data_IF_778364218501
#
_entry.id   IF_778364218501
#
_cell.length_a   1.000
_cell.length_b   1.000
_cell.length_c   1.000
_cell.angle_alpha   90.00
_cell.angle_beta   90.00
_cell.angle_gamma   90.00
#
_symmetry.space_group_name_H-M   'P 1'
#
loop_
_entity.id
_entity.type
_entity.pdbx_description
1 polymer ?
#
# COMPACT_ATOMS: atom_id res chain seq x y z
N UNK A 1 28.55 -9.72 25.01
CA UNK A 1 28.84 -8.15 24.76
C UNK A 1 28.39 -7.63 23.52
N UNK A 2 27.24 -6.92 23.66
CA UNK A 2 26.42 -6.36 22.61
C UNK A 2 27.28 -6.08 21.03
N UNK A 3 26.41 -6.48 19.99
CA UNK A 3 27.47 -6.45 18.88
C UNK A 3 26.72 -5.39 18.19
N UNK A 4 26.80 -4.24 18.25
CA UNK A 4 26.46 -2.45 17.34
C UNK A 4 26.40 -2.75 15.94
N UNK A 5 26.69 -3.75 15.32
CA UNK A 5 26.87 -4.20 13.91
C UNK A 5 25.60 -5.27 13.58
N UNK A 6 25.02 -6.01 14.16
CA UNK A 6 24.31 -6.98 14.24
C UNK A 6 22.99 -6.39 13.66
N UNK A 7 23.27 -6.79 12.03
CA UNK A 7 21.95 -6.43 10.99
C UNK A 7 20.43 -6.19 11.52
N UNK A 8 20.54 -7.73 12.00
CA UNK A 8 19.33 -7.90 12.25
C UNK A 8 18.72 -7.09 13.76
N UNK A 9 19.41 -6.88 14.27
CA UNK A 9 18.99 -6.27 15.58
C UNK A 9 18.93 -4.69 15.22
N UNK A 10 20.11 -3.97 14.39
CA UNK A 10 19.30 -3.02 13.80
C UNK A 10 18.31 -2.83 12.99
N UNK A 11 17.78 -3.74 12.01
CA UNK A 11 16.38 -3.78 11.38
C UNK A 11 15.03 -3.70 12.32
N UNK A 12 15.55 -5.05 13.17
CA UNK A 12 14.30 -4.52 14.26
C UNK A 12 14.20 -3.26 14.78
N UNK A 13 15.07 -2.96 15.28
CA UNK A 13 15.31 -1.33 16.05
C UNK A 13 14.71 -0.77 15.11
N UNK A 14 14.71 -0.39 13.92
CA UNK A 14 14.25 0.36 12.92
C UNK A 14 12.75 0.25 13.17
N UNK A 15 12.10 -0.73 13.15
CA UNK A 15 11.13 -0.81 12.82
C UNK A 15 10.05 -0.90 14.18
N UNK A 16 10.93 -1.00 14.82
CA UNK A 16 10.37 -0.45 16.53
C UNK A 16 10.21 0.98 16.71
N UNK A 17 11.25 1.68 16.05
CA UNK A 17 10.99 2.92 16.24
C UNK A 17 10.37 3.90 15.52
N UNK A 18 10.22 3.02 14.09
CA UNK A 18 8.66 3.81 13.12
C UNK A 18 7.48 3.42 13.60
N UNK A 19 7.09 1.84 14.05
CA UNK A 19 5.78 1.59 14.81
C UNK A 19 5.69 2.30 15.63
N UNK A 20 6.57 3.01 16.80
CA UNK A 20 6.83 4.30 17.66
C UNK A 20 6.52 5.50 17.30
N UNK A 21 6.64 5.95 15.98
CA UNK A 21 6.40 7.20 14.94
C UNK A 21 7.56 7.93 15.38
N UNK A 22 8.77 7.32 16.13
CA UNK A 22 10.38 7.79 15.81
C UNK A 22 10.64 8.00 14.78
N UNK A 23 10.27 8.63 13.67
CA UNK A 23 10.47 8.47 12.51
C UNK A 23 12.08 9.06 12.12
N UNK A 24 12.33 10.60 12.98
CA UNK A 24 14.02 10.70 12.00
C UNK A 24 14.94 10.02 12.58
N UNK A 25 14.73 9.01 13.80
CA UNK A 25 16.00 7.94 13.91
C UNK A 25 15.15 6.45 13.11
N UNK A 26 14.28 6.40 13.07
CA UNK A 26 13.20 5.10 12.32
C UNK A 26 14.22 4.84 10.96
N UNK A 27 13.93 5.98 10.51
CA UNK A 27 14.60 6.01 8.75
C UNK A 27 15.76 5.88 8.87
N UNK A 28 16.59 6.62 9.85
CA UNK A 28 18.05 6.58 9.69
C UNK A 28 18.44 4.99 9.71
N UNK A 29 17.43 4.45 10.73
CA UNK A 29 17.98 3.00 11.26
C UNK A 29 17.89 1.92 10.27
N UNK A 30 15.94 2.32 9.17
CA UNK A 30 16.09 1.70 8.05
C UNK A 30 16.46 1.26 7.39
N UNK A 31 17.49 2.09 6.98
CA UNK A 31 18.56 2.29 5.78
C UNK A 31 19.35 0.85 5.89
N UNK A 32 19.78 -0.13 7.33
CA UNK A 32 20.04 -1.15 7.43
C UNK A 32 19.26 -2.39 6.58
N UNK A 33 18.22 -2.22 5.83
CA UNK A 33 17.61 -3.14 5.07
C UNK A 33 18.75 -3.55 3.91
N UNK A 34 19.50 -2.08 3.77
CA UNK A 34 20.38 -2.78 2.39
C UNK A 34 21.33 -3.51 2.47
N UNK A 35 21.60 -3.54 3.88
CA UNK A 35 22.89 -4.70 4.37
C UNK A 35 22.07 -6.31 4.81
N UNK A 36 20.74 -5.99 4.70
CA UNK A 36 20.14 -7.43 5.26
C UNK A 36 20.30 -8.08 4.01
N UNK A 37 19.94 -7.03 2.74
CA UNK A 37 19.41 -8.23 1.16
C UNK A 37 20.68 -8.32 0.67
N UNK A 38 21.47 -9.42 0.33
CA UNK A 38 22.28 -10.08 -0.09
C UNK A 38 21.79 -10.50 -1.69
N UNK A 39 20.26 -10.34 -1.47
CA UNK A 39 19.76 -11.06 -3.05
C UNK A 39 18.79 -9.96 -3.38
N UNK A 40 18.52 -9.11 -3.65
CA UNK A 40 18.77 -7.75 -4.41
C UNK A 40 19.87 -7.40 -3.98
N UNK A 41 20.31 -7.82 -5.59
CA UNK A 41 21.36 -6.93 -6.00
C UNK A 41 21.19 -5.96 -5.85
N UNK A 42 22.26 -4.84 -4.97
CA UNK A 42 21.79 -3.61 -4.95
C UNK A 42 22.21 -2.96 -6.36
N UNK A 43 21.08 -2.78 -6.45
CA UNK A 43 21.53 -2.13 -8.09
C UNK A 43 22.80 -1.10 -7.99
N UNK A 44 23.44 -1.46 -8.85
CA UNK A 44 24.52 -0.68 -8.48
C UNK A 44 25.03 0.07 -9.88
N UNK A 45 24.50 1.61 -9.15
CA UNK A 45 24.81 2.52 -10.53
C UNK A 45 26.16 3.44 -10.23
N UNK A 46 26.71 3.49 -11.18
CA UNK A 46 27.79 4.62 -11.25
C UNK A 46 27.18 5.86 -10.65
N UNK A 47 26.24 6.40 -11.03
CA UNK A 47 25.82 7.50 -10.10
C UNK A 47 25.79 7.52 -9.06
N UNK A 48 25.74 8.87 -8.24
CA UNK A 48 25.95 8.90 -6.37
C UNK A 48 24.10 8.59 -6.16
N UNK A 49 24.06 8.15 -5.13
CA UNK A 49 22.32 8.06 -4.41
C UNK A 49 22.36 9.45 -3.61
N UNK A 50 21.12 9.80 -3.89
CA UNK A 50 20.45 10.90 -3.48
C UNK A 50 20.02 10.61 -1.75
N UNK A 51 20.56 11.74 -0.64
CA UNK A 51 20.29 11.57 0.24
C UNK A 51 19.37 12.61 0.84
N UNK A 52 18.65 13.28 0.10
CA UNK A 52 18.42 14.55 0.35
C UNK A 52 19.14 16.11 0.54
N UNK A 53 20.60 15.74 0.64
CA UNK A 53 21.43 17.07 0.52
C UNK A 53 21.70 17.87 -0.99
N UNK A 54 21.82 17.03 -1.71
CA UNK A 54 21.97 17.64 -3.06
C UNK A 54 20.19 18.57 -3.71
N UNK A 55 20.72 19.45 -4.06
CA UNK A 55 19.80 20.20 -4.89
C UNK A 55 19.15 19.15 -6.08
N UNK A 56 17.61 19.12 -6.19
CA UNK A 56 17.09 18.34 -7.22
C UNK A 56 16.89 19.29 -8.90
N UNK A 57 17.30 20.72 -8.71
CA UNK A 57 16.63 21.18 -9.36
C UNK A 57 17.63 21.18 -10.23
N UNK A 58 16.73 20.98 -11.92
CA UNK A 58 17.14 20.70 -13.06
C UNK A 58 17.95 19.47 -13.22
N UNK A 59 18.03 18.29 -11.97
CA UNK A 59 18.18 16.99 -12.21
C UNK A 59 17.66 15.56 -12.55
N UNK A 60 18.26 14.83 -13.58
CA UNK A 60 17.64 14.04 -13.43
C UNK A 60 17.73 12.78 -12.56
N UNK A 61 16.38 12.73 -12.05
CA UNK A 61 16.90 11.80 -10.66
C UNK A 61 15.66 10.18 -11.20
N UNK A 62 16.37 9.24 -11.17
CA UNK A 62 16.38 7.88 -10.77
C UNK A 62 15.53 7.08 -9.89
N UNK A 63 14.14 7.03 -9.83
CA UNK A 63 13.85 6.35 -8.55
C UNK A 63 13.41 4.91 -8.84
N UNK A 64 13.36 3.56 -7.90
CA UNK A 64 13.07 2.61 -8.16
C UNK A 64 12.48 1.90 -6.85
N UNK A 65 11.53 1.22 -7.13
CA UNK A 65 10.93 0.13 -6.24
C UNK A 65 11.76 -0.70 -5.63
N UNK A 66 11.68 -1.88 -4.57
CA UNK A 66 12.50 -2.34 -3.54
C UNK A 66 11.78 -3.87 -3.05
N UNK A 67 10.29 -3.46 -2.88
CA UNK A 67 10.16 -4.22 -1.45
C UNK A 67 8.07 -4.91 -2.47
N UNK A 68 7.50 -5.10 -2.07
CA UNK A 68 5.96 -5.43 -1.99
C UNK A 68 5.61 -4.02 -3.21
N UNK A 69 4.48 -4.73 -3.51
CA UNK A 69 3.34 -4.21 -4.42
C UNK A 69 2.91 -2.71 -3.66
N UNK A 70 2.65 -3.22 -2.57
CA UNK A 70 1.74 -1.86 -1.69
C UNK A 70 2.93 -1.06 -1.04
N UNK A 71 4.37 -1.21 -1.18
CA UNK A 71 5.34 -0.31 -0.77
C UNK A 71 5.52 0.41 -1.91
N UNK A 72 5.31 -0.14 -3.05
CA UNK A 72 5.65 0.89 -4.12
C UNK A 72 4.13 2.09 -4.13
N UNK A 73 3.27 1.58 -4.33
CA UNK A 73 1.86 2.19 -4.00
C UNK A 73 1.90 3.24 -2.87
N UNK A 74 2.75 2.85 -1.85
CA UNK A 74 2.53 3.93 -0.07
C UNK A 74 3.71 5.11 -0.87
N UNK A 75 4.70 4.71 -1.27
CA UNK A 75 6.10 5.58 -1.43
C UNK A 75 6.44 6.30 -2.65
N UNK A 76 5.06 5.62 -3.95
CA UNK A 76 5.52 6.54 -5.06
C UNK A 76 4.57 8.00 -4.78
N UNK A 77 3.75 8.21 -3.32
CA UNK A 77 3.93 9.66 -3.50
C UNK A 77 5.04 10.94 -2.92
N UNK A 78 6.26 10.22 -2.94
CA UNK A 78 7.27 11.10 -2.68
C UNK A 78 7.79 11.57 -3.98
N UNK A 79 8.09 10.84 -5.23
CA UNK A 79 8.01 10.81 -6.68
C UNK A 79 7.29 12.35 -7.20
N UNK A 80 6.32 13.01 -6.43
CA UNK A 80 5.19 14.05 -6.28
C UNK A 80 6.49 15.23 -5.57
N UNK A 81 6.76 14.92 -4.89
CA UNK A 81 7.85 16.10 -4.21
C UNK A 81 9.07 15.84 -4.79
N UNK A 82 9.68 14.82 -5.60
CA UNK A 82 10.99 14.86 -6.11
C UNK A 82 10.85 15.98 -7.25
N UNK A 83 9.83 15.76 -7.83
CA UNK A 83 9.40 16.81 -9.03
C UNK A 83 8.90 18.03 -8.75
N UNK A 84 8.18 18.13 -7.31
CA UNK A 84 8.06 19.77 -7.08
C UNK A 84 9.29 20.36 -6.41
N UNK A 85 10.71 19.45 -6.22
CA UNK A 85 11.82 20.30 -5.88
C UNK A 85 12.66 20.48 -7.47
N UNK A 86 11.79 20.08 -8.59
CA UNK A 86 12.62 20.82 -9.64
C UNK A 86 13.05 19.61 -10.21
N UNK A 87 13.48 18.41 -9.94
CA UNK A 87 13.37 16.84 -10.72
C UNK A 87 12.84 16.71 -11.94
N UNK A 88 13.79 16.10 -12.85
CA UNK A 88 13.12 15.22 -13.93
C UNK A 88 13.22 13.89 -13.85
N UNK A 89 11.82 13.27 -12.80
CA UNK A 89 12.04 11.90 -12.42
C UNK A 89 11.55 11.13 -13.22
N UNK A 90 12.45 9.67 -13.07
CA UNK A 90 11.99 8.43 -13.97
C UNK A 90 11.56 7.86 -12.50
N UNK A 91 10.37 7.08 -12.87
CA UNK A 91 10.32 5.59 -11.70
C UNK A 91 9.80 4.54 -12.40
N UNK A 92 10.90 3.55 -12.00
CA UNK A 92 10.48 2.03 -12.11
C UNK A 92 9.82 1.67 -10.94
N UNK A 93 8.67 0.55 -12.04
CA UNK A 93 7.70 0.28 -11.33
C UNK A 93 7.78 -1.25 -11.34
N UNK A 94 7.12 -1.99 -10.72
CA UNK A 94 6.74 -3.56 -10.80
C UNK A 94 5.68 -3.39 -11.94
N UNK A 95 5.54 -4.42 -13.09
CA UNK A 95 4.95 -4.36 -14.14
C UNK A 95 3.17 -4.47 -13.82
N UNK A 96 2.83 -4.96 -12.78
CA UNK A 96 1.28 -5.00 -12.46
C UNK A 96 0.59 -3.76 -11.76
N UNK A 97 2.06 -2.74 -11.58
CA UNK A 97 1.68 -1.35 -10.98
C UNK A 97 1.81 -0.32 -12.54
N UNK A 98 2.38 -0.61 -13.17
CA UNK A 98 2.68 0.51 -14.32
C UNK A 98 1.77 1.00 -15.07
N UNK A 99 0.78 0.40 -15.23
CA UNK A 99 -0.90 1.39 -15.93
C UNK A 99 -1.14 2.09 -14.78
N UNK A 100 -1.27 1.34 -13.50
CA UNK A 100 -1.97 2.51 -12.76
C UNK A 100 -0.91 3.91 -11.86
N UNK A 101 0.28 3.60 -12.04
CA UNK A 101 1.30 4.57 -11.83
C UNK A 101 1.25 5.53 -12.78
N UNK A 102 1.01 5.07 -13.80
CA UNK A 102 1.13 6.24 -15.17
C UNK A 102 0.09 7.65 -14.76
N UNK A 103 -0.59 7.41 -14.19
CA UNK A 103 -1.47 8.27 -13.55
C UNK A 103 -1.14 9.15 -12.74
N UNK A 104 -0.05 9.04 -12.26
CA UNK A 104 0.52 10.08 -10.61
C UNK A 104 1.07 11.11 -11.39
N UNK A 105 1.45 11.41 -12.00
CA UNK A 105 1.86 12.86 -12.51
C UNK A 105 2.22 12.49 -14.26
N UNK A 106 1.55 13.33 -15.41
CA UNK A 106 2.62 13.50 -16.65
C UNK A 106 4.03 14.42 -16.86
N UNK A 107 4.35 14.46 -16.10
CA UNK A 107 5.56 14.80 -15.79
C UNK A 107 6.55 13.85 -15.28
N UNK A 108 5.94 12.72 -14.81
CA UNK A 108 6.97 11.72 -14.55
C UNK A 108 7.20 10.32 -15.44
N UNK A 109 8.13 10.30 -15.92
CA UNK A 109 8.52 9.17 -17.13
C UNK A 109 8.16 7.69 -15.97
N UNK A 110 7.00 6.97 -16.00
CA UNK A 110 7.01 5.88 -15.74
C UNK A 110 7.68 4.63 -16.08
N UNK A 111 8.35 3.74 -16.05
CA UNK A 111 9.26 2.89 -16.46
C UNK A 111 8.75 0.94 -15.75
N UNK A 112 8.80 0.15 -16.99
CA UNK A 112 8.75 -0.80 -16.28
C UNK A 112 9.91 -1.39 -15.79
N UNK A 113 9.66 -2.45 -14.74
CA UNK A 113 11.18 -2.96 -13.95
C UNK A 113 11.92 -3.96 -15.01
N UNK A 114 11.50 -3.91 -16.22
CA UNK A 114 12.32 -4.63 -16.96
C UNK A 114 13.13 -3.68 -17.70
N UNK A 115 12.69 -2.70 -17.85
CA UNK A 115 12.89 -1.42 -19.27
C UNK A 115 14.65 -0.66 -17.93
N UNK A 116 15.73 -0.63 -19.26
CA UNK A 116 16.01 0.21 -18.25
C UNK A 116 16.50 1.60 -18.46
N UNK A 117 17.10 2.25 -17.26
CA UNK A 117 16.85 3.45 -17.53
C UNK A 117 17.16 4.45 -17.95
N UNK A 118 16.65 5.84 -18.51
CA UNK A 118 17.65 6.53 -19.48
C UNK A 118 18.84 7.37 -18.51
N UNK A 119 19.74 7.70 -19.20
CA UNK A 119 20.42 8.93 -18.36
C UNK A 119 19.62 9.30 -17.42
N UNK A 120 20.19 9.16 -16.41
CA UNK A 120 20.08 10.07 -15.09
C UNK A 120 21.26 10.50 -14.47
N UNK A 121 21.48 11.44 -13.21
CA UNK A 121 22.44 12.24 -12.81
C UNK A 121 22.50 11.52 -11.16
N UNK A 122 21.35 11.42 -10.71
CA UNK A 122 21.10 10.72 -9.18
C UNK A 122 19.89 9.83 -9.14
N UNK A 123 19.80 9.22 -8.35
CA UNK A 123 19.05 7.66 -8.41
C UNK A 123 19.39 7.80 -6.63
N UNK A 124 18.22 7.34 -6.21
CA UNK A 124 17.10 6.55 -5.07
C UNK A 124 16.39 5.67 -4.76
N UNK A 125 16.37 4.41 -4.22
CA UNK A 125 15.40 3.58 -3.56
C UNK A 125 14.08 4.22 -3.14
N UNK A 126 12.93 4.20 -3.57
CA UNK A 126 11.63 4.49 -3.04
C UNK A 126 11.66 4.44 -1.45
N UNK A 127 11.78 3.31 -0.85
CA UNK A 127 11.65 3.43 0.73
C UNK A 127 12.82 4.19 1.51
N UNK A 128 13.95 4.89 1.02
CA UNK A 128 14.99 5.66 1.10
C UNK A 128 14.52 7.01 1.18
N UNK A 129 13.59 7.73 0.19
CA UNK A 129 12.97 8.63 0.33
C UNK A 129 12.04 9.32 1.48
N UNK A 130 11.36 8.71 2.41
CA UNK A 130 11.27 9.33 3.88
C UNK A 130 12.40 9.75 4.34
N UNK A 131 13.40 9.15 4.29
CA UNK A 131 14.51 9.22 5.35
C UNK A 131 14.77 10.82 4.27
N UNK A 132 15.65 10.68 3.14
CA UNK A 132 16.16 11.76 2.25
C UNK A 132 15.16 13.21 2.42
N UNK A 133 13.53 13.06 2.42
CA UNK A 133 13.05 14.36 2.84
C UNK A 133 12.70 14.97 4.62
N UNK A 134 13.65 13.72 5.53
CA UNK A 134 13.33 14.00 6.70
C UNK A 134 11.80 14.21 7.55
N UNK A 135 11.37 12.79 6.72
CA UNK A 135 9.45 12.61 6.85
C UNK A 135 9.79 12.69 8.60
N UNK A 136 8.59 13.43 8.95
CA UNK A 136 8.10 13.11 10.75
C UNK A 136 7.06 12.87 10.64
N UNK A 137 6.26 12.76 11.69
CA UNK A 137 5.16 12.53 11.50
C UNK A 137 4.00 13.83 11.41
N UNK A 138 4.23 15.08 11.86
CA UNK A 138 4.15 16.02 11.27
C UNK A 138 3.76 16.72 9.70
N UNK A 139 5.12 16.06 9.09
CA UNK A 139 5.72 16.41 7.95
C UNK A 139 5.05 15.30 6.72
N UNK A 140 4.53 14.20 7.35
CA UNK A 140 3.87 13.46 6.52
C UNK A 140 3.38 13.28 4.95
N UNK A 141 3.21 13.30 3.72
CA UNK A 141 2.95 13.83 2.26
C UNK A 141 1.79 13.41 2.41
N UNK A 142 0.47 13.95 3.10
CA UNK A 142 -0.73 13.35 2.92
C UNK A 142 -1.53 13.78 1.67
N UNK A 143 -2.12 12.68 1.00
CA UNK A 143 -3.23 13.40 0.30
C UNK A 143 -4.82 13.43 0.39
N UNK A 144 -5.20 14.61 0.62
CA UNK A 144 -6.59 13.82 1.20
C UNK A 144 -7.58 13.10 -0.18
N UNK A 145 -7.27 13.95 -0.99
CA UNK A 145 -7.69 13.73 -2.32
C UNK A 145 -6.84 12.55 -3.16
N UNK A 146 -6.17 11.88 -2.32
CA UNK A 146 -5.40 10.62 -3.04
C UNK A 146 -3.95 11.37 -3.86
N UNK A 147 -3.41 10.81 -4.59
CA UNK A 147 -2.55 10.88 -5.97
C UNK A 147 -2.71 9.53 -6.67
N UNK A 148 -3.13 8.63 -7.09
CA UNK A 148 -3.67 7.87 -7.89
C UNK A 148 -5.04 8.00 -8.18
N UNK A 149 -5.40 7.39 -9.50
CA UNK A 149 -6.47 7.33 -10.10
C UNK A 149 -7.08 6.37 -10.90
N UNK A 150 -8.11 5.90 -11.13
CA UNK A 150 -8.58 5.08 -12.28
C UNK A 150 -8.71 5.75 -13.85
N UNK A 151 -8.72 5.69 -14.72
CA UNK A 151 -8.95 5.56 -16.18
C UNK A 151 -10.32 5.94 -16.49
N UNK A 152 -10.76 6.38 -16.74
CA UNK A 152 -12.10 6.55 -17.01
C UNK A 152 -13.10 5.17 -18.03
N UNK A 153 -11.74 4.66 -18.79
CA UNK A 153 -12.36 3.31 -19.14
C UNK A 153 -12.24 2.72 -18.21
N UNK A 154 -11.26 2.43 -16.97
CA UNK A 154 -11.72 1.06 -16.38
C UNK A 154 -12.72 1.70 -15.53
N UNK A 155 -13.35 2.42 -15.13
CA UNK A 155 -14.36 3.02 -14.30
C UNK A 155 -15.92 2.68 -15.02
N UNK A 156 -15.60 2.71 -16.56
CA UNK A 156 -16.59 2.01 -17.53
C UNK A 156 -17.17 1.13 -17.54
N UNK A 157 -15.78 -0.08 -17.59
CA UNK A 157 -15.82 -1.37 -17.60
C UNK A 157 -16.20 -1.76 -16.37
N UNK A 158 -16.07 -1.57 -15.67
CA UNK A 158 -17.31 -2.09 -14.18
C UNK A 158 -18.21 -1.74 -13.75
N UNK A 159 -18.79 -0.45 -14.00
CA UNK A 159 -19.85 0.26 -13.20
C UNK A 159 -21.00 -0.17 -14.00
N UNK A 160 -21.20 -1.12 -14.66
CA UNK A 160 -22.64 -1.99 -15.54
C UNK A 160 -22.41 -3.09 -15.16
N UNK A 161 -21.45 -3.91 -14.47
CA UNK A 161 -21.63 -4.84 -14.24
C UNK A 161 -21.68 -5.18 -12.35
N UNK A 162 -21.36 -4.37 -12.17
CA UNK A 162 -21.89 -4.17 -10.43
C UNK A 162 -22.95 -4.41 -9.58
N UNK A 163 -23.41 -4.82 -8.28
CA UNK A 163 -24.39 -4.73 -7.94
C UNK A 163 -25.51 -3.92 -7.32
N UNK A 164 -26.94 -3.67 -7.11
CA UNK A 164 -27.38 -2.87 -7.11
C UNK A 164 -27.45 -2.81 -5.41
N UNK A 165 -27.25 -1.70 -4.98
CA UNK A 165 -27.51 -1.52 -3.06
C UNK A 165 -27.40 -0.50 -2.49
N UNK A 166 -27.53 -0.12 -1.10
CA UNK A 166 -27.51 0.83 -0.84
C UNK A 166 -25.61 1.36 -0.90
N UNK A 167 -24.96 0.67 -0.64
CA UNK A 167 -23.73 1.47 -0.79
C UNK A 167 -22.63 -0.01 -1.56
N UNK A 168 -21.80 0.29 -1.84
CA UNK A 168 -20.74 -0.77 -2.87
C UNK A 168 -20.08 -0.30 -2.53
N UNK A 169 -19.66 -2.11 -1.64
CA UNK A 169 -18.31 -2.39 -0.34
C UNK A 169 -17.68 -3.36 -0.89
N UNK A 170 -16.43 -2.96 -1.28
CA UNK A 170 -14.78 -3.81 -1.41
C UNK A 170 -14.86 -4.51 -0.55
N UNK A 171 -14.44 -5.64 -0.75
CA UNK A 171 -13.99 -6.86 0.50
C UNK A 171 -12.45 -7.43 0.40
N UNK A 172 -11.42 -7.11 0.84
CA UNK A 172 -10.71 -8.08 0.80
C UNK A 172 -9.86 -8.56 1.99
N UNK A 173 -10.02 -9.71 2.05
CA UNK A 173 -9.40 -10.54 3.36
C UNK A 173 -8.41 -11.21 3.40
N UNK A 174 -7.46 -11.74 2.76
CA UNK A 174 -6.21 -12.42 2.23
C UNK A 174 -5.12 -11.69 1.74
N UNK A 175 -3.29 -11.63 1.98
CA UNK A 175 -2.36 -11.24 1.58
C UNK A 175 -2.15 -12.39 0.70
N UNK A 176 -1.24 -11.78 -0.07
CA UNK A 176 0.13 -12.77 -0.71
C UNK A 176 0.39 -14.41 0.36
N UNK A 177 0.12 -15.18 -0.11
CA UNK A 177 0.50 -16.13 0.92
C UNK A 177 1.94 -16.74 1.24
N UNK A 178 2.73 -16.05 0.17
CA UNK A 178 4.04 -15.93 0.56
C UNK A 178 4.50 -15.05 1.50
N UNK A 179 3.42 -14.22 2.09
CA UNK A 179 4.68 -12.77 2.56
C UNK A 179 4.61 -13.59 4.27
N UNK A 180 5.67 -13.53 4.74
CA UNK A 180 6.46 -14.09 5.90
C UNK A 180 5.36 -13.60 7.54
N UNK A 181 4.59 -12.99 7.64
CA UNK A 181 3.48 -12.46 8.20
C UNK A 181 1.94 -12.22 7.53
N UNK A 182 1.75 -13.62 6.72
CA UNK A 182 0.46 -14.01 5.70
C UNK A 182 -0.38 -14.07 6.94
N UNK A 183 -0.41 -14.98 7.68
CA UNK A 183 -0.84 -15.67 8.97
C UNK A 183 -1.28 -14.73 9.87
N UNK A 184 -1.12 -14.03 10.38
CA UNK A 184 -1.15 -12.95 11.27
C UNK A 184 -2.27 -11.99 11.06
N UNK A 185 -2.05 -11.61 9.33
CA UNK A 185 -3.26 -10.57 8.90
C UNK A 185 -4.18 -10.91 8.17
N UNK A 186 -4.27 -12.24 7.27
CA UNK A 186 -5.19 -12.93 6.44
C UNK A 186 -6.31 -13.18 7.43
N UNK A 187 -7.23 -13.16 7.09
CA UNK A 187 -8.65 -13.89 7.66
C UNK A 187 -9.90 -14.24 6.87
N UNK A 188 -9.91 -15.85 7.44
CA UNK A 188 -10.77 -16.79 6.68
C UNK A 188 -12.14 -16.09 6.34
N UNK A 189 -12.65 -15.84 4.89
CA UNK A 189 -13.82 -15.47 4.89
C UNK A 189 -14.90 -15.73 5.25
N UNK A 190 -14.75 -17.31 5.61
CA UNK A 190 -16.28 -17.44 6.78
C UNK A 190 -16.30 -16.63 7.92
N UNK A 191 -15.14 -15.92 8.83
CA UNK A 191 -15.61 -15.12 9.27
C UNK A 191 -15.78 -13.87 9.32
N UNK A 192 -15.71 -13.57 8.03
CA UNK A 192 -16.00 -12.02 7.78
C UNK A 192 -17.31 -12.06 7.16
N UNK A 193 -18.05 -13.16 6.60
CA UNK A 193 -19.52 -13.78 6.07
C UNK A 193 -20.60 -12.48 7.17
N UNK A 194 -20.20 -12.55 8.18
CA UNK A 194 -20.89 -11.89 9.48
C UNK A 194 -20.77 -10.44 8.98
N UNK A 195 -20.09 -9.74 8.70
CA UNK A 195 -20.69 -8.68 7.99
C UNK A 195 -21.36 -8.37 6.62
N UNK A 196 -21.22 -9.22 5.78
CA UNK A 196 -21.86 -9.08 4.76
C UNK A 196 -23.51 -9.09 4.71
N UNK A 197 -24.05 -8.06 4.96
CA UNK A 197 -25.58 -7.58 5.03
C UNK A 197 -26.33 -7.75 3.79
N UNK A 198 -27.75 -7.76 4.08
CA UNK A 198 -28.43 -7.19 2.80
C UNK A 198 -28.73 -5.77 2.92
N UNK A 199 -28.70 -5.43 1.33
CA UNK A 199 -29.47 -3.62 1.24
C UNK A 199 -27.98 -3.16 0.86
N UNK A 200 -26.86 -3.38 1.23
CA UNK A 200 -25.28 -3.12 0.40
C UNK A 200 -24.62 -4.22 -0.38
N UNK A 201 -24.25 -3.62 -1.67
CA UNK A 201 -23.65 -4.02 -2.75
C UNK A 201 -21.92 -4.72 -1.93
N UNK A 202 -22.11 -5.87 -1.86
CA UNK A 202 -20.71 -6.71 -1.77
C UNK A 202 -19.66 -6.99 -2.62
N UNK A 203 -18.61 -6.50 -3.23
CA UNK A 203 -17.77 -6.53 -3.79
C UNK A 203 -16.57 -7.29 -3.83
N UNK A 204 -16.24 -8.72 -4.29
CA UNK A 204 -14.90 -9.09 -3.75
C UNK A 204 -13.82 -8.21 -4.54
N UNK A 205 -12.58 -7.54 -4.14
CA UNK A 205 -11.41 -7.49 -4.36
C UNK A 205 -10.40 -8.45 -4.44
N UNK A 206 -10.47 -9.82 -3.96
CA UNK A 206 -9.41 -10.45 -4.06
C UNK A 206 -9.41 -11.09 -5.16
N UNK A 207 -8.20 -11.19 -5.75
CA UNK A 207 -8.18 -10.99 -7.09
C UNK A 207 -7.56 -13.05 -7.09
N UNK A 208 -6.85 -13.54 -5.74
CA UNK A 208 -6.80 -14.87 -5.97
C UNK A 208 -7.28 -15.13 -4.81
N UNK A 209 -8.24 -16.14 -4.51
CA UNK A 209 -8.67 -16.56 -3.94
C UNK A 209 -8.29 -18.15 -2.93
N UNK A 210 -8.34 -18.27 -1.88
CA UNK A 210 -7.51 -19.78 -1.51
C UNK A 210 -8.73 -20.53 -1.50
N UNK A 211 -8.07 -21.66 -1.85
CA UNK A 211 -8.82 -23.16 -1.48
C UNK A 211 -10.23 -23.23 -0.58
N UNK A 212 -9.68 -23.09 0.49
CA UNK A 212 -10.85 -22.76 1.66
C UNK A 212 -11.72 -21.64 1.82
N UNK A 213 -11.78 -20.41 0.70
CA UNK A 213 -12.78 -19.99 1.22
C UNK A 213 -13.56 -19.29 -0.32
N UNK A 214 -13.10 -20.84 -1.30
CA UNK A 214 -14.07 -20.56 -2.76
C UNK A 214 -15.48 -21.13 -2.69
N UNK A 215 -15.33 -21.75 -1.96
CA UNK A 215 -17.20 -22.63 -1.51
C UNK A 215 -17.62 -21.42 -0.74
N UNK A 216 -17.12 -20.89 0.45
CA UNK A 216 -17.96 -19.30 0.82
C UNK A 216 -18.07 -18.70 0.25
N UNK A 217 -17.15 -17.59 -0.87
CA UNK A 217 -17.46 -16.60 -1.61
C UNK A 217 -18.09 -17.17 -2.61
N UNK A 218 -18.58 -18.72 -3.06
CA UNK A 218 -19.87 -18.91 -3.88
C UNK A 218 -21.17 -18.41 -3.69
N UNK A 219 -21.25 -19.22 -2.10
CA UNK A 219 -22.34 -19.16 -1.68
C UNK A 219 -23.17 -17.58 -1.03
N UNK A 220 -21.55 -16.72 -0.82
CA UNK A 220 -21.90 -15.70 -0.03
C UNK A 220 -22.77 -13.98 -1.30
N UNK A 221 -23.15 -14.54 -2.24
CA UNK A 221 -23.99 -13.94 -3.10
C UNK A 221 -23.23 -12.30 -3.73
N UNK A 222 -21.56 -12.23 -3.28
CA UNK A 222 -21.13 -10.99 -3.27
C UNK A 222 -20.39 -11.45 -5.00
N UNK A 223 -20.37 -10.17 -5.71
CA UNK A 223 -19.54 -9.60 -7.14
C UNK A 223 -18.34 -10.60 -6.63
N UNK A 224 -17.72 -11.24 -7.69
CA UNK A 224 -16.49 -11.63 -7.64
C UNK A 224 -16.17 -11.56 -9.07
N UNK A 225 -15.32 -10.68 -9.91
CA UNK A 225 -14.26 -10.46 -10.92
C UNK A 225 -13.61 -11.20 -11.23
N UNK A 226 -12.50 -12.07 -9.96
CA UNK A 226 -11.87 -12.53 -10.42
C UNK A 226 -10.49 -12.64 -11.38
N UNK A 227 -10.36 -13.32 -12.13
CA UNK A 227 -9.55 -13.50 -13.67
C UNK A 227 -9.04 -12.20 -13.95
N UNK A 228 -10.48 -11.51 -14.05
CA UNK A 228 -10.75 -10.37 -14.97
C UNK A 228 -10.13 -8.98 -14.34
N UNK A 229 -9.80 -9.09 -13.07
CA UNK A 229 -8.63 -7.85 -12.52
C UNK A 229 -7.54 -8.12 -13.28
N UNK A 230 -6.83 -8.07 -14.50
CA UNK A 230 -5.55 -8.38 -15.05
C UNK A 230 -4.42 -7.92 -14.24
N UNK A 231 -4.41 -6.33 -14.28
CA UNK A 231 -3.50 -5.48 -13.02
C UNK A 231 -4.39 -4.83 -12.57
N UNK A 232 -3.09 -3.63 -11.84
CA UNK A 232 -3.68 -2.96 -10.48
C UNK A 232 -4.45 -1.63 -11.35
N UNK A 233 -4.72 -1.35 -12.79
CA UNK A 233 -5.38 -0.43 -12.85
C UNK A 233 -6.96 -1.23 -13.31
N UNK A 234 -6.88 -2.16 -13.71
CA UNK A 234 -8.17 -2.63 -13.67
C UNK A 234 -9.00 -2.72 -11.99
N UNK A 235 -7.96 -3.10 -11.33
CA UNK A 235 -8.32 -3.10 -9.76
C UNK A 235 -8.82 -1.65 -9.66
N UNK A 236 -8.35 -0.18 -9.28
CA UNK A 236 -8.21 1.10 -9.55
C UNK A 236 -9.89 1.10 -9.97
N UNK A 237 -10.51 0.65 -11.49
CA UNK A 237 -11.60 1.14 -12.05
C UNK A 237 -12.67 0.47 -11.00
N UNK A 238 -12.15 -0.34 -10.62
CA UNK A 238 -13.27 -1.46 -9.86
C UNK A 238 -13.44 -0.42 -8.81
N UNK A 239 -12.31 -0.22 -8.07
CA UNK A 239 -12.11 0.67 -6.30
C UNK A 239 -13.02 1.86 -6.82
N UNK A 240 -12.48 2.62 -8.14
CA UNK A 240 -13.66 3.81 -8.41
C UNK A 240 -14.77 3.96 -8.26
N UNK A 241 -15.51 2.89 -8.36
CA UNK A 241 -16.80 2.51 -8.41
C UNK A 241 -17.90 2.36 -7.26
N UNK A 242 -16.86 2.43 -5.64
CA UNK A 242 -16.92 1.55 -4.69
C UNK A 242 -17.09 3.44 -3.70
N UNK A 243 -18.21 3.06 -2.80
CA UNK A 243 -18.15 3.46 -1.72
C UNK A 243 -17.09 3.53 -0.49
N UNK A 244 -16.77 2.31 -0.31
CA UNK A 244 -15.81 1.61 0.54
C UNK A 244 -15.32 0.80 0.57
N UNK A 245 -13.93 0.16 0.55
CA UNK A 245 -12.82 -0.67 0.96
C UNK A 245 -13.12 -0.89 2.24
N UNK A 246 -13.10 -2.10 2.67
CA UNK A 246 -12.58 -3.08 4.17
C UNK A 246 -11.77 -3.87 3.30
N UNK A 247 -10.75 -3.82 4.07
CA UNK A 247 -9.54 -4.90 3.70
C UNK A 247 -8.62 -5.58 5.15
N UNK A 248 -7.84 -6.12 4.74
CA UNK A 248 -6.86 -6.36 5.20
C UNK A 248 -5.40 -5.56 5.16
N UNK A 249 -4.31 -5.65 5.61
CA UNK A 249 -3.25 -4.71 5.21
C UNK A 249 -2.81 -5.23 3.82
N UNK A 250 -2.82 -4.61 3.03
CA UNK A 250 -2.39 -5.63 1.51
C UNK A 250 -2.21 -4.25 0.47
N UNK A 251 -1.55 -4.74 -0.56
CA UNK A 251 -1.66 -3.88 -1.56
C UNK A 251 -2.90 -3.41 -2.23
N UNK A 252 -3.80 -3.77 -2.08
CA UNK A 252 -5.60 -3.07 -2.43
C UNK A 252 -5.52 -2.27 -1.72
N UNK A 253 -5.32 -2.35 -0.50
CA UNK A 253 -5.62 -1.09 0.92
C UNK A 253 -4.86 0.16 0.45
N UNK A 254 -3.62 0.29 0.05
CA UNK A 254 -2.81 1.03 0.08
C UNK A 254 -3.18 1.67 -1.40
N UNK A 255 -3.64 1.21 -2.52
CA UNK A 255 -4.33 1.41 -3.59
C UNK A 255 -5.44 2.29 -3.54
N UNK A 256 -6.54 1.25 -3.01
CA UNK A 256 -7.22 2.24 -2.36
C UNK A 256 -7.35 3.65 -1.50
N UNK A 257 -6.67 3.77 -0.52
CA UNK A 257 -6.47 5.05 -0.05
C UNK A 257 -5.40 5.78 -0.82
N UNK A 258 -4.48 5.78 -1.89
CA UNK A 258 -3.85 6.27 -2.85
C UNK A 258 -4.63 6.63 -3.64
N UNK A 259 -5.86 6.43 -4.06
CA UNK A 259 -7.25 6.95 -4.66
C UNK A 259 -8.29 8.08 -4.12
N UNK A 260 -7.57 7.96 -2.66
CA UNK A 260 -8.76 8.89 -2.15
C UNK A 260 -9.73 8.20 -1.42
N UNK A 261 -9.89 7.00 -1.75
CA UNK A 261 -11.08 6.33 -0.84
C UNK A 261 -11.44 5.95 0.15
N UNK A 262 -12.41 5.99 1.24
CA UNK A 262 -12.98 5.82 2.28
C UNK A 262 -12.38 4.25 2.69
N UNK A 263 -11.15 3.87 3.48
CA UNK A 263 -10.71 2.52 3.28
C UNK A 263 -10.92 2.30 5.25
N UNK A 264 -11.53 1.52 5.28
CA UNK A 264 -11.66 0.32 6.61
C UNK A 264 -10.31 -0.55 6.68
N UNK A 265 -9.43 -0.40 7.52
CA UNK A 265 -8.53 -1.44 7.67
C UNK A 265 -8.14 -2.56 9.02
N UNK A 266 -8.31 -3.81 8.73
CA UNK A 266 -7.94 -4.44 9.74
C UNK A 266 -6.95 -4.85 9.87
N UNK A 267 -6.46 -4.54 11.07
CA UNK A 267 -4.57 -4.65 11.58
C UNK A 267 -4.91 -6.02 12.31
N UNK A 268 -3.59 -6.74 12.76
CA UNK A 268 -3.45 -7.61 13.49
C UNK A 268 -3.13 -7.14 14.82
N UNK A 269 -2.90 -7.40 16.01
CA UNK A 269 -2.34 -6.94 17.05
C UNK A 269 -0.92 -6.61 17.36
N UNK A 270 0.09 -7.17 16.31
CA UNK A 270 1.14 -6.19 15.91
C UNK A 270 1.28 -6.06 14.52
N UNK A 271 0.79 -4.98 14.32
CA UNK A 271 0.75 -4.27 12.81
C UNK A 271 2.05 -3.87 11.82
N UNK A 272 1.59 -3.42 10.90
CA UNK A 272 3.38 -2.36 9.93
C UNK A 272 3.26 -1.35 10.84
N UNK A 273 4.96 -1.18 10.51
CA UNK A 273 5.19 0.30 11.43
C UNK A 273 3.92 1.57 10.30
N UNK A 274 3.48 1.52 9.34
CA UNK A 274 3.35 2.33 8.85
C UNK A 274 1.38 2.75 9.55
N UNK A 275 1.03 1.94 10.47
CA UNK A 275 -0.25 2.17 10.90
C UNK A 275 -0.08 2.61 12.39
N UNK A 276 1.19 2.70 12.97
CA UNK A 276 1.60 3.10 14.23
C UNK A 276 0.69 2.41 15.27
N UNK A 277 1.01 3.04 16.41
CA UNK A 277 -0.06 2.22 17.48
C UNK A 277 -0.81 2.83 18.32
N UNK A 278 -1.86 2.45 18.77
CA UNK A 278 -3.05 3.11 19.45
C UNK A 278 -3.67 4.75 19.18
N UNK A 279 -3.80 3.53 18.01
CA UNK A 279 -5.11 5.02 17.05
C UNK A 279 -5.70 4.30 16.38
N UNK A 280 -7.05 4.75 15.84
CA UNK A 280 -8.11 4.50 14.85
C UNK A 280 -7.75 5.14 13.33
N UNK A 281 -6.81 6.40 12.89
CA UNK A 281 -6.81 6.69 12.04
C UNK A 281 -5.39 6.61 11.17
N UNK A 282 -5.22 7.21 10.34
CA UNK A 282 -3.66 6.74 9.64
C UNK A 282 -3.27 7.99 9.19
N UNK A 283 -1.69 8.65 9.49
CA UNK A 283 -1.27 9.88 9.09
C UNK A 283 -0.95 10.09 8.16
N UNK A 284 -1.00 8.62 7.18
CA UNK A 284 -0.39 8.54 5.84
C UNK A 284 -1.76 8.76 4.46
N UNK A 285 -3.07 8.30 5.16
CA UNK A 285 -3.97 8.42 4.74
C UNK A 285 -4.99 9.00 5.16
N UNK A 286 -5.53 9.91 4.89
CA UNK A 286 -6.98 10.86 5.58
C UNK A 286 -8.45 10.09 5.78
N UNK A 287 -7.99 9.40 4.95
CA UNK A 287 -9.80 8.87 4.24
C UNK A 287 -9.58 7.62 4.98
N UNK A 288 -8.89 6.75 5.83
CA UNK A 288 -8.57 5.54 6.41
C UNK A 288 -8.88 5.50 8.16
N UNK A 289 -9.93 4.61 8.04
CA UNK A 289 -10.04 4.33 9.40
C UNK A 289 -8.98 2.96 9.89
N UNK A 290 -9.05 2.55 11.13
CA UNK A 290 -8.36 1.73 11.73
C UNK A 290 -8.87 0.48 12.64
N UNK A 291 -9.05 -0.58 12.37
CA UNK A 291 -9.58 -1.90 13.00
C UNK A 291 -8.69 -2.54 13.47
N UNK A 292 -8.05 -2.60 15.03
CA UNK A 292 -7.53 -2.95 15.48
C UNK A 292 -7.86 -4.37 16.55
N UNK A 293 -7.10 -5.09 16.54
CA UNK A 293 -6.85 -6.26 17.65
C UNK A 293 -6.85 -5.95 18.70
N UNK A 294 -7.61 -6.25 19.38
CA UNK A 294 -7.03 -5.85 21.04
C UNK A 294 -6.19 -7.10 21.55
N UNK A 295 -5.98 -8.17 21.29
CA UNK A 295 -5.60 -9.37 21.78
C UNK A 295 -5.23 -9.88 20.50
N UNK A 296 -3.51 -10.93 20.51
CA UNK A 296 -3.31 -11.57 19.35
C UNK A 296 -4.18 -12.49 18.84
N UNK A 297 -4.80 -12.56 17.66
CA UNK A 297 -5.68 -13.81 16.83
C UNK A 297 -6.97 -13.25 17.23
N UNK A 298 -7.82 -11.98 17.73
CA UNK A 298 -9.12 -11.25 18.38
C UNK A 298 -9.33 -10.69 16.76
N UNK A 299 -10.22 -11.37 15.65
CA UNK A 299 -10.73 -10.95 14.22
C UNK A 299 -12.13 -11.11 15.02
N UNK A 300 -12.18 -11.75 15.79
CA UNK A 300 -14.18 -11.11 16.32
C UNK A 300 -14.58 -9.67 17.01
N UNK A 301 -14.05 -9.13 17.80
CA UNK A 301 -13.61 -8.13 18.07
C UNK A 301 -13.39 -7.49 17.11
N UNK A 302 -12.59 -7.14 16.22
CA UNK A 302 -12.84 -6.26 14.78
C UNK A 302 -13.64 -6.18 13.90
N UNK A 303 -14.25 -7.40 13.56
CA UNK A 303 -15.41 -8.13 13.10
C UNK A 303 -16.49 -6.92 13.53
N UNK A 304 -16.61 -7.02 15.20
CA UNK A 304 -17.87 -6.43 15.45
C UNK A 304 -17.49 -5.00 15.31
N UNK A 305 -16.57 -4.52 15.71
CA UNK A 305 -16.78 -3.27 15.79
C UNK A 305 -16.79 -2.28 13.86
N UNK A 306 -16.42 -3.20 13.35
CA UNK A 306 -16.50 -2.81 11.57
C UNK A 306 -18.10 -3.21 11.39
N UNK A 307 -19.21 -3.98 12.00
CA UNK A 307 -20.63 -4.03 11.87
C UNK A 307 -21.27 -2.84 12.78
N UNK A 308 -20.78 -2.41 13.76
CA UNK A 308 -21.18 -1.20 14.80
C UNK A 308 -20.94 0.10 13.97
N UNK A 309 -19.53 0.00 13.22
CA UNK A 309 -19.77 1.44 12.11
C UNK A 309 -20.40 0.91 10.91
N UNK A 310 -20.39 0.01 10.56
CA UNK A 310 -21.47 0.22 9.19
C UNK A 310 -23.45 0.12 9.25
N UNK A 311 -23.58 0.24 10.81
CA UNK A 311 -25.40 0.77 11.26
C UNK A 311 -24.91 1.86 11.34
N UNK A 312 -24.19 2.90 11.56
CA UNK A 312 -24.14 4.53 11.48
C UNK A 312 -23.98 5.43 10.03
#
# INVERSE_FOLDING_TARGET
QLQPNHIEAQWHRALALLVLGRFQEGWLAYESRNLRRKTMAARKYPQPLWWGHQSLKDQRLYLYWEQGLGDTLHFARYALLTKAAGAQVFLSVQAPLRRVVQGLDPAITILDQSEAPPDFDLHAPLMSLPMAFGTRLETIPAFANGYLSASAEGVARWLPQLPQGRRRIGLVWSGSATHRNDANRSIPLKRLMRLVSAGDAWVSLQKEVRASDQGVLQESGMFHPGAALGDFADTAGLIAALDLVISVDTSVAHLAAAMGKPVWLMLPFAPDFRWLLDRQDSPWYPGMRLFRQKSPGDWDGVIDAINAALRT
#
